data_IF_026626106921
#
_entry.id   IF_026626106921
#
_cell.length_a   1.000
_cell.length_b   1.000
_cell.length_c   1.000
_cell.angle_alpha   90.00
_cell.angle_beta   90.00
_cell.angle_gamma   90.00
#
_symmetry.space_group_name_H-M   'P 1'
#
loop_
_entity.id
_entity.type
_entity.pdbx_description
1 polymer ?
#
# COMPACT_ATOMS: atom_id res chain seq x y z
N UNK A 1 0.44 14.82 -60.40
CA UNK A 1 -0.20 13.85 -59.89
C UNK A 1 0.43 13.56 -58.31
N UNK A 2 1.76 14.42 -58.17
CA UNK A 2 2.12 13.90 -57.14
C UNK A 2 1.36 14.72 -55.82
N UNK A 3 0.56 15.48 -56.20
CA UNK A 3 0.19 16.66 -54.88
C UNK A 3 -1.11 16.07 -53.99
N UNK A 4 -1.69 15.36 -54.89
CA UNK A 4 -3.18 14.93 -54.29
C UNK A 4 -2.95 13.47 -52.85
N UNK A 5 -1.52 12.78 -53.17
CA UNK A 5 -0.76 11.72 -52.66
C UNK A 5 -0.64 12.51 -51.43
N UNK A 6 0.15 13.19 -51.18
CA UNK A 6 -0.05 13.93 -49.80
C UNK A 6 -1.01 14.19 -48.82
N UNK A 7 -1.89 14.63 -49.34
CA UNK A 7 -3.18 15.09 -48.57
C UNK A 7 -3.89 13.90 -48.36
N UNK A 8 -3.55 12.49 -48.75
CA UNK A 8 -4.23 11.24 -48.10
C UNK A 8 -3.47 10.85 -47.52
N UNK A 9 -1.92 11.03 -47.32
CA UNK A 9 -1.30 10.46 -46.28
C UNK A 9 -1.15 11.46 -44.81
N UNK A 10 -1.78 12.51 -44.96
CA UNK A 10 -1.72 13.56 -43.95
C UNK A 10 -2.77 13.54 -42.59
N UNK A 11 -4.13 12.94 -43.64
CA UNK A 11 -5.33 12.38 -43.23
C UNK A 11 -4.95 11.03 -42.40
N UNK A 12 -3.70 10.28 -42.60
CA UNK A 12 -3.56 9.09 -41.52
C UNK A 12 -1.95 9.43 -40.90
N UNK A 13 -2.27 10.68 -40.23
CA UNK A 13 -1.03 10.79 -39.11
C UNK A 13 -1.89 11.67 -37.83
N UNK A 14 -3.21 11.18 -37.89
CA UNK A 14 -4.10 11.44 -37.13
C UNK A 14 -3.42 9.87 -35.94
N UNK A 15 -2.71 10.12 -35.22
CA UNK A 15 -1.92 9.33 -34.20
C UNK A 15 -3.87 8.74 -33.42
N UNK A 16 -4.23 7.85 -33.65
CA UNK A 16 -5.48 7.29 -32.53
C UNK A 16 -4.45 7.30 -31.47
N UNK A 17 -5.23 8.68 -30.42
CA UNK A 17 -4.22 7.96 -29.31
C UNK A 17 -4.98 6.77 -28.26
N UNK A 18 -3.72 5.99 -28.45
CA UNK A 18 -3.79 4.24 -27.91
C UNK A 18 -5.50 3.80 -27.44
N UNK A 19 -6.21 3.37 -28.28
CA UNK A 19 -7.81 3.91 -28.05
C UNK A 19 -8.41 2.91 -26.19
N UNK A 20 -7.33 2.10 -26.25
CA UNK A 20 -7.53 1.33 -25.07
C UNK A 20 -7.28 2.04 -23.83
N UNK A 21 -6.59 3.26 -23.96
CA UNK A 21 -6.58 4.07 -22.59
C UNK A 21 -7.41 5.25 -22.49
N UNK A 22 -8.40 5.35 -23.57
CA UNK A 22 -9.32 6.36 -23.45
C UNK A 22 -10.59 6.20 -22.51
N UNK A 23 -11.02 4.64 -23.09
CA UNK A 23 -12.08 3.95 -22.59
C UNK A 23 -11.94 3.86 -20.95
N UNK A 24 -11.16 3.75 -20.13
CA UNK A 24 -10.43 4.15 -18.77
C UNK A 24 -10.70 5.11 -18.28
N UNK A 25 -10.94 5.95 -18.86
CA UNK A 25 -11.16 7.61 -18.09
C UNK A 25 -12.46 7.77 -18.16
N UNK A 26 -13.46 7.21 -19.10
CA UNK A 26 -14.63 7.24 -19.27
C UNK A 26 -15.49 7.28 -17.73
N UNK A 27 -16.13 8.59 -17.39
CA UNK A 27 -17.07 8.12 -16.26
C UNK A 27 -17.84 6.75 -16.03
N UNK A 28 -18.68 6.82 -17.29
CA UNK A 28 -19.73 5.36 -17.32
C UNK A 28 -18.92 3.79 -17.11
N UNK A 29 -17.07 4.00 -17.37
CA UNK A 29 -16.45 3.00 -17.39
C UNK A 29 -16.35 3.23 -15.88
N UNK A 30 -15.67 4.03 -15.46
CA UNK A 30 -15.40 4.14 -13.67
C UNK A 30 -16.37 3.74 -12.95
N UNK A 31 -17.72 4.38 -13.14
CA UNK A 31 -19.09 3.58 -12.64
C UNK A 31 -18.99 2.48 -12.80
N UNK A 32 -18.28 1.25 -13.53
CA UNK A 32 -18.47 0.13 -13.74
C UNK A 32 -19.80 -0.26 -14.47
N UNK A 33 -21.13 0.70 -15.41
CA UNK A 33 -22.05 0.75 -15.94
C UNK A 33 -21.52 0.03 -17.06
N UNK A 34 -20.30 -0.04 -17.86
CA UNK A 34 -20.15 -0.57 -19.15
C UNK A 34 -18.28 -1.32 -18.96
N UNK A 35 -18.48 -1.96 -19.58
CA UNK A 35 -16.82 -2.53 -19.85
C UNK A 35 -16.64 -2.80 -21.10
N UNK A 36 -15.48 -2.62 -21.42
CA UNK A 36 -14.98 -2.55 -23.28
C UNK A 36 -14.70 -4.12 -23.56
N UNK A 37 -15.10 -4.14 -24.93
CA UNK A 37 -14.93 -5.48 -25.39
C UNK A 37 -13.47 -5.78 -25.22
N UNK A 38 -12.62 -5.39 -25.29
CA UNK A 38 -11.29 -5.63 -25.27
C UNK A 38 -10.67 -5.65 -23.69
N UNK A 39 -11.23 -5.69 -22.74
CA UNK A 39 -10.67 -5.55 -21.14
C UNK A 39 -9.96 -6.64 -21.10
N UNK A 40 -10.04 -7.76 -21.63
CA UNK A 40 -9.27 -8.67 -20.75
C UNK A 40 -8.16 -9.09 -22.03
N UNK A 41 -7.55 -8.47 -23.06
CA UNK A 41 -6.91 -8.49 -23.92
C UNK A 41 -4.99 -8.30 -23.78
N UNK A 42 -5.29 -7.38 -22.41
CA UNK A 42 -4.24 -7.15 -21.86
C UNK A 42 -3.66 -7.83 -20.42
N UNK A 43 -4.91 -8.74 -20.13
CA UNK A 43 -4.42 -9.97 -19.05
C UNK A 43 -3.69 -11.08 -19.93
N UNK A 44 -4.49 -11.51 -21.29
CA UNK A 44 -3.72 -12.60 -22.15
C UNK A 44 -2.65 -11.86 -22.65
N UNK A 45 -2.37 -10.83 -22.63
CA UNK A 45 -1.13 -10.68 -23.06
C UNK A 45 0.13 -10.55 -22.15
N UNK A 46 -0.51 -10.47 -20.27
CA UNK A 46 0.67 -10.30 -19.16
C UNK A 46 0.59 -11.87 -19.16
N UNK A 47 -0.48 -12.62 -19.36
CA UNK A 47 -0.21 -14.23 -19.03
C UNK A 47 0.87 -15.10 -19.96
N UNK A 48 1.27 -14.20 -20.57
CA UNK A 48 2.91 -14.72 -21.04
C UNK A 48 3.57 -14.97 -20.35
N UNK A 49 3.75 -13.81 -19.81
CA UNK A 49 4.92 -13.05 -18.99
C UNK A 49 4.57 -13.77 -17.35
N UNK A 50 3.54 -13.96 -17.06
CA UNK A 50 3.38 -14.26 -15.75
C UNK A 50 1.63 -15.27 -15.85
N UNK A 51 2.27 -16.73 -15.95
CA UNK A 51 1.32 -17.88 -15.82
C UNK A 51 -0.02 -17.93 -14.54
N UNK A 52 1.18 -17.47 -13.51
CA UNK A 52 0.10 -17.32 -12.38
C UNK A 52 -1.07 -16.66 -12.49
N UNK A 53 -1.06 -15.14 -13.14
CA UNK A 53 -1.71 -14.44 -13.30
C UNK A 53 -3.13 -14.88 -13.74
N UNK A 54 -3.56 -15.66 -14.64
CA UNK A 54 -5.07 -15.95 -15.48
C UNK A 54 -5.64 -17.01 -14.41
N UNK A 55 -4.35 -18.04 -13.69
CA UNK A 55 -4.86 -18.51 -12.48
C UNK A 55 -5.97 -17.71 -11.36
N UNK A 56 -4.95 -16.58 -10.90
CA UNK A 56 -5.06 -16.01 -9.56
C UNK A 56 -6.39 -14.98 -9.92
N UNK A 57 -6.61 -14.54 -11.57
CA UNK A 57 -7.83 -14.05 -11.93
C UNK A 57 -9.41 -14.76 -12.03
N UNK A 58 -8.62 -16.42 -12.10
CA UNK A 58 -9.93 -16.73 -12.49
C UNK A 58 -10.12 -17.43 -10.45
N UNK A 59 -9.38 -17.77 -9.95
CA UNK A 59 -9.72 -17.02 -8.24
C UNK A 59 -10.26 -16.34 -8.03
N UNK A 60 -9.84 -15.18 -7.84
CA UNK A 60 -10.94 -14.00 -7.70
C UNK A 60 -12.19 -13.57 -8.10
N UNK A 61 -12.56 -14.18 -9.36
CA UNK A 61 -13.83 -14.45 -10.14
C UNK A 61 -14.78 -15.34 -9.50
N UNK A 62 -13.79 -16.67 -8.61
CA UNK A 62 -14.59 -17.59 -8.25
C UNK A 62 -14.83 -18.53 -9.40
N UNK A 63 -14.20 -18.78 -10.28
CA UNK A 63 -14.51 -19.75 -11.64
C UNK A 63 -14.21 -21.10 -11.16
N UNK A 64 -13.95 -21.41 -10.41
CA UNK A 64 -13.83 -22.42 -9.51
C UNK A 64 -13.49 -22.80 -7.95
N UNK A 65 -14.96 -22.91 -7.60
CA UNK A 65 -15.48 -23.31 -6.25
C UNK A 65 -15.58 -24.72 -6.23
N UNK A 66 -14.84 -25.67 -7.34
CA UNK A 66 -14.99 -27.19 -7.14
C UNK A 66 -13.77 -28.39 -7.60
N UNK A 67 -13.65 -28.34 -6.11
CA UNK A 67 -13.08 -29.52 -5.12
C UNK A 67 -13.41 -29.65 -4.30
N UNK A 68 -14.43 -31.13 -4.46
CA UNK A 68 -15.44 -31.23 -3.56
C UNK A 68 -14.65 -31.97 -2.39
N UNK A 69 -13.09 -32.13 -2.23
CA UNK A 69 -12.73 -33.10 -1.91
C UNK A 69 -11.99 -32.38 -0.66
N UNK A 70 -11.95 -30.93 -0.37
CA UNK A 70 -11.05 -29.92 0.65
C UNK A 70 -12.19 -29.28 1.19
N UNK A 71 -12.81 -29.24 2.74
CA UNK A 71 -13.11 -28.35 3.25
C UNK A 71 -12.63 -26.91 3.72
N UNK A 72 -11.59 -26.36 2.43
CA UNK A 72 -11.03 -25.14 2.71
C UNK A 72 -12.07 -24.65 1.59
N UNK A 73 -12.36 -23.57 2.71
CA UNK A 73 -13.25 -21.87 2.04
C UNK A 73 -12.57 -21.60 1.61
N UNK A 74 -12.39 -20.79 0.37
CA UNK A 74 -11.79 -19.49 0.01
C UNK A 74 -12.15 -18.49 0.19
N UNK A 75 -11.60 -17.45 0.01
CA UNK A 75 -11.65 -16.15 0.36
C UNK A 75 -12.40 -15.46 -1.29
N UNK A 76 -13.64 -14.63 -0.80
CA UNK A 76 -14.50 -14.25 -2.41
C UNK A 76 -14.08 -12.45 -2.08
N UNK A 77 -13.86 -12.13 -3.43
CA UNK A 77 -14.10 -10.54 -3.43
C UNK A 77 -15.38 -10.39 -3.19
N UNK A 78 -15.58 -9.15 -2.28
CA UNK A 78 -17.04 -8.53 -1.91
C UNK A 78 -17.11 -7.36 -1.71
N UNK A 79 -17.79 -6.43 -1.73
CA UNK A 79 -18.38 -5.11 -1.42
C UNK A 79 -19.16 -5.12 -0.07
N UNK A 80 -19.00 -3.82 1.17
CA UNK A 80 -19.63 -3.39 2.00
C UNK A 80 -20.10 -2.12 2.21
N UNK A 81 -20.89 -1.84 2.52
CA UNK A 81 -21.13 -0.30 2.89
C UNK A 81 -20.43 -0.20 3.97
N UNK A 82 -19.64 1.30 3.96
CA UNK A 82 -18.64 2.02 5.20
C UNK A 82 -19.50 1.90 6.39
N UNK A 83 -19.13 1.04 7.64
CA UNK A 83 -19.89 1.37 8.73
C UNK A 83 -19.53 2.92 8.49
N UNK A 84 -20.24 3.16 10.08
CA UNK A 84 -20.78 4.54 10.29
C UNK A 84 -19.43 5.00 11.21
N UNK A 85 -19.24 4.16 11.79
CA UNK A 85 -17.99 4.70 12.81
C UNK A 85 -16.53 4.49 12.28
N UNK A 86 -16.59 4.64 10.84
CA UNK A 86 -15.60 4.58 10.46
C UNK A 86 -15.84 6.11 9.55
N UNK A 87 -16.83 6.33 9.31
CA UNK A 87 -16.79 7.69 9.05
C UNK A 87 -16.17 9.27 9.08
N UNK A 88 -15.55 9.80 8.37
CA UNK A 88 -14.66 10.76 8.68
C UNK A 88 -13.23 10.36 8.57
N UNK A 89 -12.74 8.99 9.45
CA UNK A 89 -11.90 8.67 9.65
C UNK A 89 -10.88 8.13 8.29
N UNK A 90 -9.21 8.20 8.45
CA UNK A 90 -8.37 7.66 7.25
C UNK A 90 -8.80 6.20 7.12
N UNK A 91 -8.66 5.32 5.88
CA UNK A 91 -8.65 5.02 5.20
C UNK A 91 -7.71 3.55 5.24
N UNK A 92 -6.35 4.26 5.88
CA UNK A 92 -5.37 3.51 7.07
C UNK A 92 -5.88 3.39 8.21
N UNK A 93 -6.59 3.99 8.77
CA UNK A 93 -6.80 2.80 10.18
C UNK A 93 -8.13 1.94 10.07
N UNK A 94 -8.97 2.14 9.16
CA UNK A 94 -10.05 1.31 8.06
C UNK A 94 -9.29 -0.17 8.13
N UNK A 95 -8.33 0.16 7.28
CA UNK A 95 -7.64 -1.14 6.36
C UNK A 95 -6.77 -1.79 7.58
N UNK A 96 -6.23 -1.07 8.72
CA UNK A 96 -4.96 -1.78 9.51
C UNK A 96 -6.00 -2.81 10.32
N UNK A 97 -7.52 -1.75 10.98
CA UNK A 97 -8.65 -2.21 11.74
C UNK A 97 -8.85 -3.63 10.96
N UNK A 98 -9.43 -3.52 9.94
CA UNK A 98 -10.27 -5.16 9.46
C UNK A 98 -8.77 -6.12 9.27
N UNK A 99 -7.96 -5.76 8.86
CA UNK A 99 -6.66 -6.78 8.97
C UNK A 99 -6.48 -7.13 10.29
N UNK A 100 -6.33 -6.17 10.90
CA UNK A 100 -5.79 -6.75 12.73
C UNK A 100 -7.15 -7.55 13.41
N UNK A 101 -8.45 -7.31 13.18
CA UNK A 101 -9.64 -8.12 14.25
C UNK A 101 -10.25 -8.68 13.15
N UNK A 102 -10.57 -8.45 12.38
CA UNK A 102 -11.06 -8.74 11.21
C UNK A 102 -11.01 -9.88 10.43
N UNK A 103 -9.30 -9.84 10.44
CA UNK A 103 -8.69 -11.22 9.22
C UNK A 103 -9.20 -10.42 7.56
N UNK A 104 -9.58 -9.37 7.51
CA UNK A 104 -10.25 -8.87 6.15
C UNK A 104 -9.41 -8.12 5.51
N UNK A 105 -9.36 -7.98 3.92
CA UNK A 105 -8.14 -7.10 3.32
C UNK A 105 -9.18 -6.30 2.34
N UNK A 106 -9.02 -5.01 2.81
CA UNK A 106 -9.48 -3.85 1.97
C UNK A 106 -8.87 -3.31 0.81
N UNK A 107 -9.31 -3.48 -0.11
CA UNK A 107 -8.66 -3.31 -1.48
C UNK A 107 -9.38 -1.77 -2.41
N UNK A 108 -9.81 -1.49 -2.31
CA UNK A 108 -10.61 -0.61 -3.04
C UNK A 108 -11.68 0.30 -2.21
N UNK A 109 -11.59 1.18 -2.68
CA UNK A 109 -13.26 2.11 -2.16
C UNK A 109 -14.38 2.09 -3.50
N UNK A 110 -15.52 2.21 -3.47
CA UNK A 110 -16.65 2.58 -4.38
C UNK A 110 -17.40 3.77 -4.03
N UNK A 111 -16.12 5.26 -4.37
CA UNK A 111 -17.11 6.16 -4.16
C UNK A 111 -18.24 6.25 -4.68
N UNK A 112 -19.62 6.27 -3.77
CA UNK A 112 -20.56 7.49 -4.27
C UNK A 112 -20.34 8.71 -4.38
N UNK A 113 -21.48 9.22 -5.46
CA UNK A 113 -21.12 10.88 -5.39
C UNK A 113 -22.57 11.46 -4.76
N UNK A 114 -22.52 11.91 -3.89
CA UNK A 114 -24.09 12.24 -3.46
C UNK A 114 -24.46 13.45 -4.36
N UNK A 115 -23.77 14.45 -5.47
CA UNK A 115 -24.90 14.98 -6.22
C UNK A 115 -25.03 14.11 -7.56
N UNK A 116 -26.51 14.07 -8.24
CA UNK A 116 -26.80 13.59 -9.24
C UNK A 116 -25.93 13.94 -10.35
N UNK A 117 -25.15 14.80 -10.57
CA UNK A 117 -24.53 15.33 -12.07
C UNK A 117 -23.19 14.44 -11.90
N UNK A 118 -23.15 13.54 -10.69
CA UNK A 118 -21.78 13.34 -11.30
C UNK A 118 -21.81 11.75 -10.51
N UNK A 119 -20.67 10.51 -11.44
CA UNK A 119 -21.37 9.07 -11.42
C UNK A 119 -20.81 8.60 -10.56
N UNK A 120 -20.72 7.51 -9.62
CA UNK A 120 -20.21 7.18 -8.48
C UNK A 120 -18.23 6.47 -9.38
N UNK A 121 -17.41 6.24 -8.77
CA UNK A 121 -16.25 5.92 -9.50
C UNK A 121 -15.10 4.32 -8.30
N UNK A 122 -15.03 3.72 -9.17
CA UNK A 122 -13.85 2.61 -8.05
C UNK A 122 -12.40 3.44 -7.77
N UNK A 123 -12.39 3.56 -6.63
CA UNK A 123 -10.55 4.36 -6.24
C UNK A 123 -10.04 3.03 -5.67
N UNK A 124 -8.87 2.33 -6.62
CA UNK A 124 -8.13 1.32 -6.04
C UNK A 124 -7.19 1.73 -5.41
N UNK A 125 -6.76 1.05 -4.81
CA UNK A 125 -5.36 0.83 -3.86
C UNK A 125 -5.53 2.59 -3.04
N UNK A 126 -6.49 3.43 -2.27
CA UNK A 126 -6.45 4.36 -1.96
C UNK A 126 -5.20 4.64 -1.17
N UNK A 127 -4.91 5.94 -0.94
CA UNK A 127 -3.78 6.56 -0.43
C UNK A 127 -4.23 6.40 1.35
N UNK A 128 -3.41 5.63 2.12
CA UNK A 128 -3.09 6.27 3.63
C UNK A 128 -3.90 7.26 4.47
N UNK A 129 -3.81 7.85 4.07
CA UNK A 129 -4.29 9.53 4.34
C UNK A 129 -5.51 10.17 3.28
N UNK A 130 -6.06 9.21 2.65
CA UNK A 130 -7.24 9.09 1.74
C UNK A 130 -8.80 9.38 3.29
N UNK A 131 -9.26 10.25 3.40
CA UNK A 131 -10.47 10.41 4.00
C UNK A 131 -12.05 9.81 3.88
N UNK A 132 -12.48 8.65 4.39
CA UNK A 132 -13.65 8.12 4.04
C UNK A 132 -14.70 9.12 4.44
N UNK A 133 -15.59 8.51 3.29
CA UNK A 133 -17.07 9.42 3.31
C UNK A 133 -18.22 7.71 3.91
N UNK A 134 -19.18 8.65 4.46
CA UNK A 134 -20.49 8.06 5.24
C UNK A 134 -21.15 6.98 3.82
N UNK A 135 -21.00 7.63 2.75
CA UNK A 135 -21.30 6.77 1.21
C UNK A 135 -20.50 5.97 0.45
N UNK A 136 -19.50 6.03 0.99
CA UNK A 136 -18.36 4.82 0.02
C UNK A 136 -19.04 3.49 0.89
N UNK A 137 -18.66 2.58 -0.21
CA UNK A 137 -18.26 1.02 0.02
C UNK A 137 -16.79 0.64 0.01
N UNK A 138 -16.89 -0.57 -0.02
CA UNK A 138 -15.07 -1.21 0.57
C UNK A 138 -15.02 -2.37 -0.20
N UNK A 139 -14.52 -2.74 -1.12
CA UNK A 139 -14.29 -3.61 -1.83
C UNK A 139 -13.06 -4.49 -1.06
N UNK A 140 -14.07 -5.68 0.04
CA UNK A 140 -12.81 -6.54 0.96
C UNK A 140 -12.59 -8.37 0.30
N UNK A 141 -11.94 -8.48 0.76
CA UNK A 141 -10.86 -9.87 0.39
C UNK A 141 -11.56 -10.39 2.00
N UNK A 142 -12.38 -11.21 1.84
CA UNK A 142 -12.97 -12.27 2.83
C UNK A 142 -13.52 -13.65 3.25
N UNK A 143 -13.53 -14.35 4.01
CA UNK A 143 -14.05 -15.86 3.85
C UNK A 143 -15.35 -15.65 3.63
N UNK A 144 -16.41 -16.51 3.20
CA UNK A 144 -18.01 -15.92 3.79
C UNK A 144 -18.38 -16.37 4.90
N UNK A 145 -18.22 -16.71 5.55
CA UNK A 145 -18.38 -16.58 7.28
C UNK A 145 -18.18 -15.25 7.62
N UNK A 146 -17.08 -14.25 7.17
CA UNK A 146 -16.56 -13.25 7.68
C UNK A 146 -17.80 -12.25 7.23
N UNK A 147 -17.63 -12.57 5.56
CA UNK A 147 -18.34 -11.42 4.63
C UNK A 147 -20.04 -11.19 5.33
N UNK A 148 -20.77 -12.45 5.44
CA UNK A 148 -21.82 -12.11 5.75
C UNK A 148 -22.04 -11.64 7.54
N UNK A 149 -21.13 -11.92 8.33
CA UNK A 149 -21.02 -11.10 9.31
C UNK A 149 -20.60 -9.98 9.47
N UNK A 150 -20.12 -9.38 8.84
CA UNK A 150 -19.35 -7.93 8.31
C UNK A 150 -20.41 -7.08 7.64
N UNK A 151 -21.88 -7.84 6.54
CA UNK A 151 -22.98 -7.29 5.70
C UNK A 151 -24.12 -7.11 6.81
N UNK A 152 -24.10 -8.01 8.06
CA UNK A 152 -25.11 -7.87 8.99
C UNK A 152 -25.06 -7.13 10.16
N UNK A 153 -23.14 -6.89 10.67
CA UNK A 153 -22.91 -6.34 11.47
C UNK A 153 -22.77 -4.73 11.18
N UNK A 154 -23.66 -4.21 10.78
CA UNK A 154 -23.08 -3.00 10.52
C UNK A 154 -23.06 -1.53 11.66
N UNK A 155 -23.63 -2.18 12.95
CA UNK A 155 -23.21 -0.93 14.33
C UNK A 155 -21.73 -1.83 14.77
N UNK A 156 -20.69 -1.63 14.05
CA UNK A 156 -19.67 -1.55 15.03
C UNK A 156 -19.53 -0.57 15.97
N UNK A 157 -19.66 -1.19 17.73
CA UNK A 157 -19.38 -0.16 18.18
C UNK A 157 -18.17 0.64 18.74
N UNK A 158 -19.02 1.78 18.62
CA UNK A 158 -18.50 3.27 18.18
C UNK A 158 -17.27 3.12 18.91
N UNK A 159 -17.83 3.21 20.29
CA UNK A 159 -16.45 3.25 20.99
C UNK A 159 -14.82 2.29 21.48
N UNK A 160 -15.67 0.89 21.06
CA UNK A 160 -15.07 -0.12 20.49
C UNK A 160 -13.84 0.10 19.94
N UNK A 161 -14.18 0.66 18.44
CA UNK A 161 -13.48 0.51 17.32
C UNK A 161 -12.74 2.03 17.86
N UNK A 162 -13.03 3.22 18.22
CA UNK A 162 -12.33 4.30 18.95
C UNK A 162 -11.25 3.35 19.76
N UNK A 163 -11.11 3.05 20.59
CA UNK A 163 -10.51 2.42 21.71
C UNK A 163 -8.87 1.77 20.96
N UNK A 164 -9.45 0.76 19.94
CA UNK A 164 -8.98 0.10 19.38
C UNK A 164 -8.20 0.42 18.34
N UNK A 165 -8.49 1.58 17.63
CA UNK A 165 -7.86 2.60 16.79
C UNK A 165 -6.80 3.51 17.91
N UNK A 166 -6.99 4.31 18.98
CA UNK A 166 -6.15 5.04 19.27
C UNK A 166 -4.94 4.05 19.97
N UNK A 167 -5.25 2.44 20.40
CA UNK A 167 -4.54 1.84 21.15
C UNK A 167 -3.70 1.24 19.72
N UNK A 168 -4.07 1.30 18.36
CA UNK A 168 -2.90 0.88 17.24
C UNK A 168 -1.90 2.50 17.42
N UNK A 169 -2.73 3.76 17.42
CA UNK A 169 -1.84 4.45 17.08
C UNK A 169 -1.12 4.79 18.25
N UNK A 170 -1.10 4.69 19.46
CA UNK A 170 -0.16 4.33 20.26
C UNK A 170 0.94 3.39 20.31
N UNK A 171 0.64 2.23 20.07
CA UNK A 171 2.06 1.42 19.25
C UNK A 171 2.30 1.65 18.49
N UNK A 172 2.14 2.19 17.34
CA UNK A 172 3.28 3.18 16.15
C UNK A 172 3.68 3.94 16.65
N UNK A 173 3.32 4.90 17.39
CA UNK A 173 3.99 6.01 17.70
C UNK A 173 5.19 5.37 19.19
N UNK A 174 4.77 4.49 19.84
CA UNK A 174 6.28 3.91 20.62
C UNK A 174 7.11 3.30 20.01
N UNK A 175 6.98 2.69 18.91
CA UNK A 175 7.66 1.69 18.08
C UNK A 175 8.75 2.55 17.66
N UNK A 176 7.94 4.13 16.41
CA UNK A 176 8.78 5.06 16.55
C UNK A 176 9.64 5.81 16.74
N UNK A 177 9.12 5.90 18.29
CA UNK A 177 9.90 6.46 19.36
C UNK A 177 11.40 5.62 19.75
N UNK A 178 11.10 4.63 19.90
CA UNK A 178 11.84 3.80 20.30
C UNK A 178 13.12 3.64 19.00
N UNK A 179 12.36 3.49 17.51
CA UNK A 179 13.39 3.55 16.64
C UNK A 179 14.40 4.41 16.19
N UNK A 180 13.54 6.05 16.53
CA UNK A 180 14.30 6.94 16.56
C UNK A 180 15.38 7.25 17.94
N UNK A 181 15.46 7.24 18.66
CA UNK A 181 15.89 6.75 19.74
C UNK A 181 17.39 6.24 19.21
N UNK A 182 17.27 4.78 18.72
CA UNK A 182 18.16 3.64 18.08
C UNK A 182 19.02 4.92 17.05
N UNK A 183 18.45 5.27 16.29
CA UNK A 183 18.91 5.90 15.26
C UNK A 183 19.96 6.94 16.31
N UNK A 184 19.06 7.84 16.68
CA UNK A 184 19.85 8.90 17.58
C UNK A 184 21.87 8.18 18.19
N UNK A 185 21.62 7.10 18.71
CA UNK A 185 22.31 6.39 19.63
C UNK A 185 23.42 5.68 18.27
N UNK A 186 23.08 5.25 17.45
CA UNK A 186 23.95 4.71 16.16
C UNK A 186 24.63 6.16 15.53
N UNK A 187 23.87 6.93 15.02
CA UNK A 187 25.31 8.39 14.72
C UNK A 187 25.39 8.81 15.52
N UNK A 188 25.55 8.70 17.29
CA UNK A 188 26.03 9.60 18.18
C UNK A 188 27.42 8.49 17.88
N UNK A 189 27.52 7.23 17.97
CA UNK A 189 28.61 6.24 18.02
C UNK A 189 29.12 6.41 16.79
N UNK A 190 28.71 6.47 15.34
CA UNK A 190 29.62 6.56 14.13
C UNK A 190 30.18 7.71 14.22
N UNK A 191 30.03 8.86 15.11
CA UNK A 191 30.19 10.12 15.06
C UNK A 191 31.78 10.18 15.84
N UNK A 192 31.76 9.75 16.97
CA UNK A 192 32.58 9.48 17.66
C UNK A 192 33.76 8.62 17.32
N UNK A 193 33.16 7.91 16.54
CA UNK A 193 34.27 6.31 15.57
C UNK A 193 35.19 7.18 14.22
N UNK A 194 34.31 8.35 14.05
CA UNK A 194 34.89 8.92 13.02
C UNK A 194 35.89 10.61 13.78
N UNK A 195 35.49 10.78 14.92
CA UNK A 195 36.50 11.30 15.49
C UNK A 195 37.42 11.07 15.90
N UNK A 196 37.51 9.97 16.28
CA UNK A 196 38.92 9.29 16.69
C UNK A 196 40.05 8.98 15.89
N UNK A 197 39.26 9.06 14.77
CA UNK A 197 40.15 8.19 13.53
C UNK A 197 40.88 9.64 13.34
N UNK A 198 40.66 11.09 13.60
CA UNK A 198 41.15 12.37 13.24
C UNK A 198 42.36 12.76 14.57
N UNK A 199 42.58 11.93 15.25
CA UNK A 199 43.91 12.91 15.82
C UNK A 199 45.14 12.65 15.54
N UNK A 200 45.98 13.38 15.28
CA UNK A 200 47.34 13.35 14.42
C UNK A 200 48.36 12.82 16.11
N UNK A 201 49.12 11.84 16.14
CA UNK A 201 49.88 11.70 16.85
C UNK A 201 51.16 12.79 16.69
N UNK A 202 51.49 13.28 17.56
CA UNK A 202 53.19 14.20 17.55
C UNK A 202 53.72 13.60 18.70
N UNK A 203 54.68 12.48 18.42
CA UNK A 203 55.74 11.99 19.26
C UNK A 203 56.41 13.17 19.82
N UNK A 204 56.71 13.28 21.55
CA UNK A 204 57.71 14.10 21.90
C UNK A 204 59.03 13.31 22.31
N UNK A 205 59.94 14.12 22.09
CA UNK A 205 61.33 13.11 22.17
C UNK A 205 62.07 12.80 23.36
N UNK A 206 62.65 11.96 23.47
CA UNK A 206 63.10 11.09 24.15
C UNK A 206 64.56 11.91 24.96
N UNK A 207 64.40 11.61 26.76
CA UNK A 207 65.54 12.24 27.04
C UNK A 207 66.27 10.79 28.39
N UNK A 208 67.54 11.11 27.95
CA UNK A 208 68.44 10.26 28.11
C UNK A 208 68.88 10.06 30.06
N UNK A 209 68.61 9.11 30.66
CA UNK A 209 69.08 8.89 31.88
C UNK A 209 70.50 8.16 32.09
N UNK A 210 71.72 8.89 32.99
CA UNK A 210 73.12 8.41 32.76
C UNK A 210 73.60 8.26 34.49
N UNK A 211 73.62 7.01 34.81
CA UNK A 211 74.46 6.75 35.70
C UNK A 211 75.28 7.76 37.00
N UNK A 212 74.93 7.49 38.52
CA UNK A 212 76.23 7.04 39.27
C UNK A 212 75.72 5.96 40.91
N UNK A 213 76.73 5.17 40.33
CA UNK A 213 76.99 4.37 41.79
C UNK A 213 77.49 4.91 42.84
N UNK A 214 76.95 5.21 44.37
CA UNK A 214 77.71 4.88 45.43
C UNK A 214 78.92 4.29 45.46
N UNK A 215 79.62 4.79 46.42
CA UNK A 215 80.22 4.56 47.77
C UNK A 215 81.27 5.49 48.37
N UNK A 216 81.32 5.48 49.83
CA UNK A 216 82.28 6.29 49.95
C UNK A 216 83.69 5.41 50.80
N UNK A 217 84.70 5.92 50.34
CA UNK A 217 86.29 5.94 51.89
C UNK A 217 86.78 4.36 52.01
N UNK A 218 87.73 3.88 51.06
CA UNK A 218 89.34 4.38 51.30
C UNK A 218 89.99 3.43 50.38
#
# INVERSE_FOLDING_TARGET
MARKRKQHMKSFKQKRPCEAKAAVVLPFYAAGYGVPTDFFDSLLCQSYFTPELLRFAQELLCMDQRSPTSDDVSSSLSQIPLPESFAGKLFGDLFTYLLTYESVIAIGLYRNSASRATLPYVYTVPKRNSVLRADDFVFILAQPHTQIALENAIDFEADVVESRIKNMHITKCTIQAALHQIKLKKQIREGAAAAAVVVPQYEEGQVVDKTTSGDHRL
#
